data_IF_181543035326
#
_entry.id   IF_181543035326
#
_cell.length_a   1.000
_cell.length_b   1.000
_cell.length_c   1.000
_cell.angle_alpha   90.00
_cell.angle_beta   90.00
_cell.angle_gamma   90.00
#
_symmetry.space_group_name_H-M   'P 1'
#
loop_
_entity.id
_entity.type
_entity.pdbx_description
1 polymer ?
#
# COMPACT_ATOMS: atom_id res chain seq x y z
N UNK A 1 -1.92 6.30 -24.25
CA UNK A 1 -2.44 6.48 -23.19
C UNK A 1 -3.52 6.01 -22.58
N UNK A 2 -3.36 4.98 -21.39
CA UNK A 2 -4.62 3.66 -20.97
C UNK A 2 -3.77 2.71 -20.53
N UNK A 3 -2.35 2.49 -20.95
CA UNK A 3 -1.69 1.43 -20.02
C UNK A 3 -1.04 1.57 -18.71
N UNK A 4 -1.05 2.81 -18.28
CA UNK A 4 -0.73 2.92 -17.14
C UNK A 4 -1.19 2.46 -16.06
N UNK A 5 -3.15 2.21 -16.46
CA UNK A 5 -4.49 1.41 -14.85
C UNK A 5 -3.75 0.20 -14.94
N UNK A 6 -3.38 -0.49 -16.19
CA UNK A 6 -3.02 -2.12 -15.71
C UNK A 6 -1.84 -2.79 -15.16
N UNK A 7 -1.18 -2.12 -14.54
CA UNK A 7 -0.62 -2.58 -14.15
C UNK A 7 0.08 -1.98 -12.92
N UNK A 8 -1.35 -1.27 -11.73
CA UNK A 8 -1.39 -1.09 -10.44
C UNK A 8 -1.44 -2.13 -9.77
N UNK A 9 -1.78 -3.54 -9.67
CA UNK A 9 -1.42 -4.93 -9.21
C UNK A 9 -0.16 -5.32 -8.83
N UNK A 10 0.90 -4.95 -10.02
CA UNK A 10 1.95 -5.59 -9.72
C UNK A 10 3.22 -4.25 -9.23
N UNK A 11 2.43 -2.81 -9.30
CA UNK A 11 3.31 -2.19 -8.51
C UNK A 11 2.74 -1.72 -7.13
N UNK A 12 1.69 -2.34 -6.58
CA UNK A 12 1.08 -2.77 -5.36
C UNK A 12 2.32 -3.94 -4.51
N UNK A 13 1.91 -5.42 -5.49
CA UNK A 13 3.30 -6.15 -5.01
C UNK A 13 5.04 -5.72 -5.00
N UNK A 14 5.45 -5.07 -5.67
CA UNK A 14 6.86 -4.51 -6.23
C UNK A 14 6.77 -3.85 -4.16
N UNK A 15 5.67 -2.85 -4.39
CA UNK A 15 6.00 -1.76 -3.07
C UNK A 15 5.84 -2.86 -1.89
N UNK A 16 4.85 -3.92 -1.57
CA UNK A 16 4.66 -5.02 -0.72
C UNK A 16 6.03 -5.38 -0.28
N UNK A 17 7.04 -5.63 -1.38
CA UNK A 17 8.45 -6.44 -1.20
C UNK A 17 9.36 -5.49 -0.96
N UNK A 18 9.03 -4.42 -1.38
CA UNK A 18 10.01 -3.19 -1.03
C UNK A 18 10.01 -2.70 0.74
N UNK A 19 8.49 -2.71 0.94
CA UNK A 19 8.13 -2.80 2.77
C UNK A 19 8.73 -3.73 3.14
N UNK A 20 8.76 -4.79 3.09
CA UNK A 20 9.12 -5.91 3.51
C UNK A 20 10.72 -6.09 3.72
N UNK A 21 11.16 -5.46 2.19
CA UNK A 21 12.94 -5.55 2.93
C UNK A 21 13.25 -4.05 3.27
N UNK A 22 12.63 -3.60 4.07
CA UNK A 22 13.02 -2.20 4.72
C UNK A 22 12.45 -2.25 6.18
N UNK A 23 11.71 -3.58 6.29
CA UNK A 23 11.08 -3.65 7.83
C UNK A 23 11.91 -3.82 8.96
N UNK A 24 13.16 -3.79 9.01
CA UNK A 24 14.46 -3.63 9.78
C UNK A 24 14.90 -2.46 10.27
N UNK A 25 14.79 -0.96 9.35
CA UNK A 25 15.25 0.05 9.57
C UNK A 25 13.87 1.24 9.41
N UNK A 26 12.91 0.87 9.11
CA UNK A 26 11.59 1.47 8.48
C UNK A 26 10.48 0.83 9.03
N UNK A 27 9.41 1.96 9.33
CA UNK A 27 8.41 1.63 9.68
C UNK A 27 6.98 1.95 8.39
N UNK A 28 5.91 1.14 8.30
CA UNK A 28 5.35 2.10 7.00
C UNK A 28 4.14 2.95 7.68
N UNK A 29 4.40 4.22 7.43
CA UNK A 29 3.33 5.63 8.56
C UNK A 29 2.03 5.58 6.99
N UNK A 30 2.17 5.19 6.08
CA UNK A 30 1.15 5.33 5.43
C UNK A 30 1.50 3.84 4.08
N UNK A 31 -0.10 3.14 4.04
CA UNK A 31 -0.15 1.95 3.36
C UNK A 31 -0.01 2.62 1.45
N UNK A 32 0.43 1.67 0.65
CA UNK A 32 0.29 1.99 -0.58
C UNK A 32 -0.77 2.67 -0.63
N UNK A 33 -1.08 3.38 -1.84
CA UNK A 33 -2.51 4.14 -2.21
C UNK A 33 -2.36 4.79 -3.52
N UNK A 34 -3.40 4.29 -4.45
CA UNK A 34 -3.23 5.34 -5.73
C UNK A 34 -3.80 6.94 -5.63
N UNK A 35 -2.94 7.66 -6.40
CA UNK A 35 -2.92 9.02 -6.18
C UNK A 35 -2.98 9.24 -7.65
N UNK A 36 -3.98 9.60 -8.09
CA UNK A 36 -4.62 9.67 -9.96
C UNK A 36 -3.69 8.28 -10.50
N UNK A 37 -2.62 8.82 -11.20
CA UNK A 37 -1.86 8.17 -12.14
C UNK A 37 -0.61 7.25 -11.56
N UNK A 38 -0.58 7.82 -9.74
CA UNK A 38 0.48 7.39 -9.29
C UNK A 38 0.50 6.38 -7.84
N UNK A 39 1.16 5.80 -7.63
CA UNK A 39 1.07 4.64 -6.32
C UNK A 39 1.43 5.42 -5.22
N UNK A 40 1.30 5.34 -3.89
CA UNK A 40 2.10 6.42 -2.90
C UNK A 40 2.10 5.86 -1.86
N UNK A 41 3.14 5.57 -1.20
CA UNK A 41 3.26 4.56 0.04
C UNK A 41 4.50 5.68 0.97
N UNK A 42 4.57 5.88 2.05
CA UNK A 42 5.54 6.74 2.85
C UNK A 42 5.70 5.63 4.24
N UNK A 43 7.36 5.61 4.07
CA UNK A 43 7.71 4.97 5.03
C UNK A 43 8.84 6.21 5.72
N UNK A 44 8.54 5.74 7.15
CA UNK A 44 9.26 6.86 8.25
C UNK A 44 10.66 5.87 8.61
N UNK A 45 11.62 6.24 9.13
CA UNK A 45 13.13 5.08 9.90
C UNK A 45 12.48 4.89 10.96
N UNK A 46 12.74 3.84 11.68
CA UNK A 46 12.44 3.43 13.37
C UNK A 46 13.15 4.31 13.94
N UNK A 47 12.96 5.21 14.98
CA UNK A 47 13.49 5.70 15.96
C UNK A 47 14.67 4.94 16.24
N UNK A 48 16.15 5.71 16.10
CA UNK A 48 17.20 5.64 16.05
C UNK A 48 16.99 5.72 18.29
N UNK A 49 17.67 4.97 18.92
CA UNK A 49 17.58 4.55 20.18
C UNK A 49 17.97 6.10 21.17
N UNK A 50 18.66 6.87 20.01
CA UNK A 50 18.82 8.49 20.38
C UNK A 50 18.15 9.46 20.67
N UNK A 51 16.95 9.45 19.23
CA UNK A 51 16.01 9.82 19.05
C UNK A 51 14.31 9.65 19.83
N UNK A 52 14.03 8.23 20.37
CA UNK A 52 13.42 7.76 20.99
C UNK A 52 12.41 8.67 22.37
N UNK A 53 12.96 10.47 22.92
CA UNK A 53 12.14 11.16 23.27
C UNK A 53 11.44 12.16 22.77
N UNK A 54 11.48 11.91 21.76
CA UNK A 54 10.46 13.16 21.29
C UNK A 54 8.93 12.70 20.28
N UNK A 55 8.70 11.20 20.90
CA UNK A 55 7.40 10.94 19.16
C UNK A 55 6.72 9.87 20.19
N UNK A 56 6.53 10.10 21.38
CA UNK A 56 5.19 9.69 22.09
C UNK A 56 4.18 10.37 22.27
N UNK A 57 3.61 10.09 20.69
CA UNK A 57 1.90 10.89 20.62
C UNK A 57 2.04 10.63 19.08
N UNK A 58 0.64 10.34 18.30
CA UNK A 58 -0.09 9.52 18.49
C UNK A 58 -0.30 8.58 17.18
N UNK A 59 -0.78 7.45 17.11
CA UNK A 59 -1.31 6.94 16.18
C UNK A 59 -2.33 5.36 16.58
N UNK A 60 -3.71 5.16 16.76
CA UNK A 60 -4.61 4.27 16.90
C UNK A 60 -4.29 3.41 15.60
N UNK A 61 -4.61 2.27 15.47
CA UNK A 61 -4.79 1.41 14.37
C UNK A 61 -6.25 1.64 13.68
N UNK A 62 -6.29 2.30 12.28
CA UNK A 62 -7.25 1.82 12.20
C UNK A 62 -7.14 0.72 10.96
N UNK A 63 -8.11 -0.32 11.55
CA UNK A 63 -8.46 -1.08 10.72
C UNK A 63 -9.73 -0.80 9.56
N UNK A 64 -9.30 -0.43 8.29
CA UNK A 64 -10.86 -0.71 7.40
C UNK A 64 -10.27 -1.35 5.98
N UNK A 65 -10.51 -2.60 5.62
CA UNK A 65 -11.40 -3.03 4.43
C UNK A 65 -10.55 -3.34 3.03
N UNK A 66 -10.54 -4.11 2.64
CA UNK A 66 -10.89 -5.40 2.33
C UNK A 66 -11.85 -5.04 0.95
N UNK A 67 -11.87 -5.64 -0.12
CA UNK A 67 -12.83 -6.10 -1.35
C UNK A 67 -12.52 -5.05 -2.08
N UNK A 68 -11.89 -5.16 -3.62
CA UNK A 68 -12.50 -5.03 -5.00
C UNK A 68 -11.55 -5.23 -5.95
N UNK A 69 -11.85 -7.08 -5.48
CA UNK A 69 -11.05 -8.34 -6.78
C UNK A 69 -12.58 -8.64 -7.51
N UNK A 70 -12.39 -8.57 -8.53
CA UNK A 70 -13.11 -9.42 -9.96
C UNK A 70 -14.85 -9.66 -9.97
N UNK A 71 -15.07 -9.20 -10.16
CA UNK A 71 -16.02 -9.95 -11.39
C UNK A 71 -16.14 -9.03 -12.85
N UNK A 72 -15.70 -9.49 -14.04
CA UNK A 72 -15.90 -10.38 -15.22
C UNK A 72 -15.07 -11.65 -16.22
N UNK A 73 -15.73 -12.57 -16.06
CA UNK A 73 -16.10 -12.52 -17.69
C UNK A 73 -17.65 -13.19 -17.98
N UNK A 74 -18.56 -12.89 -18.77
CA UNK A 74 -18.62 -13.48 -19.85
C UNK A 74 -19.77 -14.84 -19.42
N UNK A 75 -20.66 -15.82 -19.98
CA UNK A 75 -21.25 -16.42 -20.94
C UNK A 75 -22.80 -16.17 -21.30
N UNK A 76 -22.79 -16.04 -22.44
CA UNK A 76 -24.29 -16.52 -23.43
C UNK A 76 -25.12 -17.69 -22.74
N UNK A 77 -26.34 -17.59 -22.99
CA UNK A 77 -27.23 -18.71 -23.79
C UNK A 77 -28.51 -18.45 -23.19
N UNK A 78 -29.98 -18.50 -24.40
CA UNK A 78 -30.97 -18.70 -24.15
C UNK A 78 -32.28 -18.66 -23.40
N UNK A 79 -33.15 -18.34 -24.19
CA UNK A 79 -34.60 -17.44 -23.47
C UNK A 79 -34.88 -16.88 -25.20
#
# INVERSE_FOLDING_TARGET
RGREIQHSDVAMKIMKEFADELADVGEVEVRPNMEGRSLLMIIAPLPNRSQSRKKSSSKPPQKTQEKAAAKAPDAKKTG
#
